data_IF_932594843804
#
_entry.id   IF_932594843804
#
_cell.length_a   1.000
_cell.length_b   1.000
_cell.length_c   1.000
_cell.angle_alpha   90.00
_cell.angle_beta   90.00
_cell.angle_gamma   90.00
#
_symmetry.space_group_name_H-M   'P 1'
#
loop_
_entity.id
_entity.type
_entity.pdbx_description
1 polymer ?
#
# COMPACT_ATOMS: atom_id res chain seq x y z
N UNK A 1 -4.00 -30.70 -49.11
CA UNK A 1 -2.68 -29.81 -49.03
C UNK A 1 -1.96 -29.71 -48.13
N UNK A 2 -0.60 -30.15 -47.90
CA UNK A 2 0.55 -30.08 -47.13
C UNK A 2 1.00 -28.60 -47.23
N UNK A 3 0.68 -28.11 -46.07
CA UNK A 3 1.84 -26.84 -46.07
C UNK A 3 3.29 -27.07 -46.56
N UNK A 4 3.98 -26.44 -46.92
CA UNK A 4 5.65 -26.42 -47.17
C UNK A 4 6.08 -25.71 -46.02
N UNK A 5 6.24 -26.07 -44.91
CA UNK A 5 6.69 -24.78 -44.43
C UNK A 5 7.82 -24.47 -44.46
N UNK A 6 8.81 -23.31 -44.97
CA UNK A 6 9.99 -23.08 -44.84
C UNK A 6 11.23 -23.39 -44.08
N UNK A 7 12.44 -24.47 -44.14
CA UNK A 7 13.34 -25.08 -44.24
C UNK A 7 13.89 -23.50 -43.41
N UNK A 8 14.65 -23.06 -42.45
CA UNK A 8 15.07 -21.81 -42.24
C UNK A 8 16.18 -22.55 -42.03
N UNK A 9 17.64 -22.21 -41.95
CA UNK A 9 19.33 -22.37 -41.53
C UNK A 9 19.36 -22.45 -40.05
N UNK A 10 19.07 -21.50 -39.53
CA UNK A 10 18.86 -20.61 -38.44
C UNK A 10 17.70 -20.79 -37.04
N UNK A 11 17.33 -21.26 -35.88
CA UNK A 11 16.35 -21.12 -35.31
C UNK A 11 16.60 -20.06 -33.80
N UNK A 12 15.57 -19.93 -32.95
CA UNK A 12 15.53 -19.67 -32.14
C UNK A 12 16.73 -19.67 -30.93
N UNK A 13 17.35 -20.65 -31.24
CA UNK A 13 18.20 -21.31 -30.02
C UNK A 13 20.21 -20.46 -30.71
N UNK A 14 20.01 -20.05 -32.49
CA UNK A 14 21.14 -19.36 -32.70
C UNK A 14 21.09 -18.45 -32.54
N UNK A 15 19.61 -17.59 -31.76
CA UNK A 15 20.12 -16.34 -32.18
C UNK A 15 20.89 -15.65 -30.34
N UNK A 16 21.03 -14.46 -30.78
CA UNK A 16 22.31 -13.85 -29.24
C UNK A 16 21.22 -13.91 -28.45
N UNK A 17 21.93 -13.84 -26.90
CA UNK A 17 20.91 -13.69 -25.98
C UNK A 17 20.50 -11.96 -26.10
N UNK A 18 20.95 -11.29 -26.22
CA UNK A 18 20.45 -9.54 -26.60
C UNK A 18 19.28 -9.41 -27.31
N UNK A 19 19.47 -9.94 -28.42
CA UNK A 19 18.16 -10.02 -29.22
C UNK A 19 16.91 -11.02 -28.42
N UNK A 20 17.08 -12.48 -27.72
CA UNK A 20 15.81 -13.16 -27.08
C UNK A 20 15.52 -12.10 -26.06
N UNK A 21 16.66 -11.34 -25.52
CA UNK A 21 16.03 -10.44 -24.02
C UNK A 21 15.25 -9.08 -24.75
N UNK A 22 15.17 -8.56 -26.11
CA UNK A 22 14.77 -7.33 -26.54
C UNK A 22 13.09 -8.38 -27.16
N UNK A 23 13.48 -9.45 -27.57
CA UNK A 23 12.07 -10.18 -27.74
C UNK A 23 11.50 -10.21 -26.56
N UNK A 24 11.41 -11.06 -25.54
CA UNK A 24 11.02 -11.32 -24.61
C UNK A 24 10.70 -10.04 -23.73
N UNK A 25 11.37 -8.84 -23.82
CA UNK A 25 10.48 -7.67 -23.31
C UNK A 25 9.35 -7.10 -23.47
N UNK A 26 9.04 -7.43 -25.17
CA UNK A 26 8.18 -7.04 -25.95
C UNK A 26 6.61 -8.71 -25.39
N UNK A 27 7.19 -9.57 -24.64
CA UNK A 27 6.06 -10.58 -24.61
C UNK A 27 4.76 -9.98 -23.67
N UNK A 28 4.22 -10.58 -23.27
CA UNK A 28 2.77 -10.60 -22.56
C UNK A 28 3.28 -11.70 -21.19
N UNK A 29 3.03 -11.03 -20.40
CA UNK A 29 3.31 -12.65 -19.37
C UNK A 29 2.87 -14.14 -19.37
N UNK A 30 1.82 -14.27 -20.40
CA UNK A 30 1.19 -15.23 -20.41
C UNK A 30 2.64 -16.31 -21.53
N UNK A 31 3.06 -15.02 -21.84
CA UNK A 31 4.18 -16.07 -23.46
C UNK A 31 5.48 -15.88 -22.65
N UNK A 32 5.96 -15.28 -21.72
CA UNK A 32 7.11 -15.34 -21.11
C UNK A 32 6.91 -16.64 -20.27
N UNK A 33 5.43 -17.11 -19.47
CA UNK A 33 5.55 -18.14 -18.49
C UNK A 33 5.34 -19.32 -19.91
N UNK A 34 4.93 -19.73 -20.97
CA UNK A 34 5.00 -20.44 -21.86
C UNK A 34 6.29 -20.60 -22.35
N UNK A 35 7.36 -19.31 -22.83
CA UNK A 35 8.37 -20.09 -23.15
C UNK A 35 9.85 -20.22 -22.03
N UNK A 36 9.15 -19.90 -20.82
CA UNK A 36 9.76 -20.34 -19.49
C UNK A 36 9.68 -22.07 -19.01
N UNK A 37 9.23 -22.61 -19.94
CA UNK A 37 8.76 -23.91 -19.92
C UNK A 37 9.11 -24.65 -20.78
N UNK A 38 10.05 -24.39 -22.27
CA UNK A 38 10.66 -24.53 -23.59
C UNK A 38 12.04 -25.19 -23.03
N UNK A 39 12.89 -24.98 -22.22
CA UNK A 39 14.22 -25.01 -22.31
C UNK A 39 15.15 -24.19 -21.22
N UNK A 40 16.13 -24.79 -20.19
CA UNK A 40 16.62 -24.09 -19.48
C UNK A 40 17.35 -22.80 -19.54
N UNK A 41 17.76 -22.69 -20.88
CA UNK A 41 18.42 -21.24 -21.40
C UNK A 41 17.40 -20.14 -21.37
N UNK A 42 16.43 -20.59 -21.63
CA UNK A 42 14.88 -19.48 -22.13
C UNK A 42 14.28 -18.97 -20.72
N UNK A 43 14.35 -20.17 -19.77
CA UNK A 43 13.84 -20.01 -18.72
C UNK A 43 14.57 -18.82 -17.62
N UNK A 44 16.21 -18.80 -18.03
CA UNK A 44 17.16 -18.63 -17.74
C UNK A 44 17.09 -17.11 -18.04
N UNK A 45 16.95 -16.56 -19.06
CA UNK A 45 16.71 -15.24 -19.81
C UNK A 45 15.52 -14.79 -19.21
N UNK A 46 14.32 -15.77 -19.30
CA UNK A 46 12.88 -15.20 -18.94
C UNK A 46 12.88 -14.24 -17.57
N UNK A 47 13.21 -15.52 -16.58
CA UNK A 47 13.74 -15.08 -15.26
C UNK A 47 14.39 -13.85 -14.96
N UNK A 48 15.65 -13.33 -15.80
CA UNK A 48 16.45 -11.62 -15.58
C UNK A 48 15.73 -11.13 -15.74
N UNK A 49 14.61 -11.14 -16.59
CA UNK A 49 13.43 -9.38 -17.30
C UNK A 49 12.49 -9.35 -16.61
N UNK A 50 12.26 -8.21 -15.85
CA UNK A 50 11.45 -7.57 -14.95
C UNK A 50 9.78 -7.49 -15.75
N UNK A 51 9.21 -7.30 -15.09
CA UNK A 51 7.55 -6.44 -15.76
C UNK A 51 7.08 -5.60 -15.07
N UNK A 52 6.73 -4.77 -15.81
CA UNK A 52 5.87 -3.42 -15.26
C UNK A 52 4.85 -3.60 -15.01
N UNK A 53 4.25 -3.88 -13.80
CA UNK A 53 2.26 -3.76 -13.35
C UNK A 53 2.20 -2.82 -13.36
N UNK A 54 0.65 -2.36 -13.98
CA UNK A 54 -0.03 -1.35 -13.82
C UNK A 54 -0.86 -1.59 -12.05
N UNK A 55 -1.11 -2.86 -12.16
CA UNK A 55 -1.66 -3.19 -10.91
C UNK A 55 -1.42 -4.73 -10.64
N UNK A 56 -1.16 -5.32 -9.24
CA UNK A 56 -1.41 -6.52 -9.09
C UNK A 56 -2.66 -6.51 -7.79
N UNK A 57 -3.45 -7.46 -7.94
CA UNK A 57 -4.41 -8.23 -6.74
C UNK A 57 -4.38 -9.18 -6.32
N UNK A 58 -3.93 -9.68 -5.04
CA UNK A 58 -3.64 -11.14 -4.14
C UNK A 58 -5.25 -11.20 -3.53
N UNK A 59 -5.56 -12.29 -3.95
CA UNK A 59 -7.15 -12.56 -2.78
C UNK A 59 -6.79 -14.03 -2.50
N UNK A 60 -7.65 -14.61 -1.75
CA UNK A 60 -7.34 -15.65 -1.30
C UNK A 60 -8.02 -15.92 0.09
N UNK A 61 -8.17 -17.54 0.33
CA UNK A 61 -9.11 -18.17 1.67
C UNK A 61 -8.68 -19.09 1.96
N UNK A 62 -9.14 -19.95 2.50
CA UNK A 62 -8.44 -21.53 2.83
C UNK A 62 -9.31 -22.60 1.81
N UNK A 63 -9.48 -22.31 0.86
CA UNK A 63 -10.27 -22.71 -0.52
C UNK A 63 -9.57 -22.81 -1.95
N UNK A 64 -8.93 -21.77 -1.59
CA UNK A 64 -8.41 -21.00 -2.70
C UNK A 64 -7.13 -19.71 -2.71
N UNK A 65 -6.55 -19.89 -4.05
CA UNK A 65 -5.45 -18.70 -4.10
C UNK A 65 -5.99 -17.93 -5.69
N UNK A 66 -6.21 -16.74 -5.48
CA UNK A 66 -6.67 -15.88 -6.63
C UNK A 66 -5.37 -14.80 -7.32
N UNK A 67 -4.99 -14.68 -8.13
CA UNK A 67 -4.12 -13.20 -8.20
C UNK A 67 -4.67 -12.81 -9.64
N UNK A 68 -4.71 -11.68 -9.90
CA UNK A 68 -5.10 -10.68 -11.25
C UNK A 68 -3.76 -9.87 -11.20
N UNK A 69 -3.24 -9.94 -12.61
CA UNK A 69 -2.12 -8.64 -12.38
C UNK A 69 -2.26 -8.03 -13.96
N UNK A 70 -2.41 -6.86 -13.88
CA UNK A 70 -2.75 -5.80 -15.29
C UNK A 70 -1.73 -5.06 -15.38
N UNK A 71 -1.62 -4.80 -16.60
CA UNK A 71 -0.46 -3.97 -17.82
C UNK A 71 -1.11 -2.70 -18.67
N UNK A 72 -0.65 -1.28 -18.61
CA UNK A 72 -1.36 -0.90 -19.30
C UNK A 72 -2.79 -0.47 -18.76
N UNK A 73 -3.21 -0.52 -17.91
CA UNK A 73 -4.83 -0.72 -17.12
C UNK A 73 -5.46 -1.72 -18.27
N UNK A 74 -4.80 -2.99 -18.67
CA UNK A 74 -5.69 -4.21 -18.79
C UNK A 74 -5.79 -5.36 -18.13
N UNK A 75 -6.63 -6.39 -18.00
CA UNK A 75 -6.27 -7.19 -17.51
C UNK A 75 -5.52 -8.24 -18.43
N UNK A 76 -4.17 -8.59 -18.11
CA UNK A 76 -2.67 -9.10 -18.67
C UNK A 76 -3.34 -10.86 -18.15
N UNK A 77 -3.15 -11.13 -17.17
CA UNK A 77 -3.46 -12.29 -16.35
C UNK A 77 -4.50 -12.61 -15.15
N UNK A 78 -5.38 -13.48 -15.09
CA UNK A 78 -6.03 -13.99 -14.12
C UNK A 78 -5.84 -15.40 -13.68
N UNK A 79 -6.14 -15.60 -12.45
CA UNK A 79 -5.67 -17.03 -11.77
C UNK A 79 -6.59 -17.14 -10.59
N UNK A 80 -7.13 -18.19 -10.58
CA UNK A 80 -8.09 -18.81 -9.29
C UNK A 80 -7.53 -20.22 -9.17
N UNK A 81 -6.94 -21.07 -8.23
CA UNK A 81 -6.33 -21.94 -8.04
C UNK A 81 -7.18 -22.30 -6.91
N UNK A 82 -7.86 -23.52 -6.68
CA UNK A 82 -7.95 -24.26 -5.54
C UNK A 82 -6.60 -24.98 -5.08
N UNK A 83 -5.73 -25.45 -5.71
CA UNK A 83 -4.08 -26.21 -5.70
C UNK A 83 -3.30 -24.98 -5.11
N UNK A 84 -3.19 -24.61 -4.06
CA UNK A 84 -2.41 -23.63 -2.94
C UNK A 84 -0.57 -23.64 -3.73
N UNK A 85 -0.32 -25.00 -3.56
CA UNK A 85 1.03 -24.95 -3.90
C UNK A 85 1.24 -24.65 -5.51
N UNK A 86 0.46 -24.35 -6.61
CA UNK A 86 0.64 -24.38 -7.86
C UNK A 86 0.25 -22.53 -7.73
N UNK A 87 -0.34 -21.70 -7.00
CA UNK A 87 -0.89 -20.56 -6.77
C UNK A 87 0.58 -19.95 -6.25
N UNK A 88 1.17 -20.77 -5.01
CA UNK A 88 2.26 -20.38 -4.05
C UNK A 88 3.62 -20.09 -5.11
N UNK A 89 3.71 -21.25 -5.89
CA UNK A 89 4.94 -21.30 -6.76
C UNK A 89 4.81 -19.99 -8.09
N UNK A 90 3.77 -19.85 -7.96
CA UNK A 90 3.44 -18.59 -9.15
C UNK A 90 3.72 -16.93 -8.45
N UNK A 91 3.02 -17.03 -7.14
CA UNK A 91 3.66 -15.79 -6.65
C UNK A 91 4.64 -15.56 -6.38
N UNK A 92 5.56 -16.60 -5.94
CA UNK A 92 7.06 -16.51 -5.94
C UNK A 92 7.66 -16.23 -6.81
N UNK A 93 7.35 -16.22 -8.18
CA UNK A 93 7.75 -15.92 -8.98
C UNK A 93 7.48 -14.59 -9.65
N UNK A 94 5.88 -14.14 -9.61
CA UNK A 94 5.89 -12.84 -10.10
C UNK A 94 6.07 -11.78 -8.93
N UNK A 95 6.52 -12.49 -7.60
CA UNK A 95 7.08 -11.79 -6.53
C UNK A 95 8.74 -10.86 -7.08
N UNK A 96 9.39 -12.48 -7.52
CA UNK A 96 10.95 -12.09 -7.87
C UNK A 96 10.82 -11.27 -9.68
N UNK A 97 9.63 -10.93 -10.34
CA UNK A 97 10.13 -10.49 -11.95
C UNK A 97 9.33 -9.03 -11.48
N UNK A 98 7.99 -8.92 -10.79
CA UNK A 98 7.12 -7.79 -10.95
C UNK A 98 7.78 -6.55 -9.81
N UNK A 99 7.48 -5.41 -11.20
CA UNK A 99 7.57 -3.98 -10.45
C UNK A 99 5.64 -3.71 -10.74
N UNK A 100 5.53 -3.03 -9.54
CA UNK A 100 4.52 -2.89 -9.22
C UNK A 100 3.96 -1.58 -9.23
N UNK A 101 3.17 -0.34 -9.97
CA UNK A 101 2.81 1.19 -9.23
C UNK A 101 2.08 0.53 -8.17
N UNK A 102 0.65 0.13 -8.81
CA UNK A 102 -0.09 -0.78 -7.53
C UNK A 102 -0.54 -2.12 -6.79
N UNK A 103 -0.19 -2.34 -5.89
CA UNK A 103 -0.75 -3.63 -5.47
C UNK A 103 -1.92 -3.81 -4.21
N UNK A 104 -2.48 -4.55 -4.36
CA UNK A 104 -4.05 -4.89 -3.94
C UNK A 104 -3.88 -6.31 -3.05
N UNK A 105 -4.02 -6.00 -1.59
CA UNK A 105 -4.60 -7.60 -1.03
C UNK A 105 -6.01 -7.42 -0.28
N UNK A 106 -6.34 -8.91 -0.92
CA UNK A 106 -7.90 -8.78 -0.29
C UNK A 106 -8.33 -10.01 0.45
N UNK A 107 -9.16 -9.91 1.82
CA UNK A 107 -9.65 -11.35 2.04
C UNK A 107 -8.63 -11.76 3.31
N UNK A 108 -9.75 -12.03 4.38
CA UNK A 108 -9.99 -12.32 5.48
C UNK A 108 -9.19 -13.56 6.40
N UNK A 109 -8.57 -14.80 5.40
CA UNK A 109 -8.55 -15.81 5.75
C UNK A 109 -6.75 -16.30 5.17
N UNK A 110 -6.05 -15.45 5.32
CA UNK A 110 -4.57 -15.42 4.87
C UNK A 110 -3.81 -16.32 6.36
N UNK A 111 -3.76 -16.99 7.02
CA UNK A 111 -3.58 -17.43 8.27
C UNK A 111 -3.03 -18.81 7.68
N UNK A 112 -3.42 -19.47 7.42
CA UNK A 112 -2.72 -20.94 6.55
C UNK A 112 -1.46 -20.91 5.62
N UNK A 113 -1.64 -19.58 5.07
CA UNK A 113 -1.21 -19.14 3.91
C UNK A 113 -0.18 -17.97 4.23
N UNK A 114 -0.25 -17.57 5.17
CA UNK A 114 1.06 -16.46 5.94
C UNK A 114 2.66 -17.40 5.95
N UNK A 115 2.63 -18.23 6.47
CA UNK A 115 3.51 -19.36 6.48
C UNK A 115 4.09 -19.65 5.55
N UNK A 116 3.59 -20.30 4.31
CA UNK A 116 4.66 -20.59 3.29
C UNK A 116 4.67 -19.32 2.22
N UNK A 117 3.63 -17.99 2.09
CA UNK A 117 3.79 -17.24 0.95
C UNK A 117 4.72 -16.05 1.64
N UNK A 118 5.79 -15.85 3.07
CA UNK A 118 6.04 -15.12 3.31
C UNK A 118 7.26 -15.66 3.99
N UNK A 119 7.80 -16.81 3.82
CA UNK A 119 8.41 -17.68 4.47
C UNK A 119 10.05 -17.44 3.48
N UNK A 120 9.75 -17.05 2.49
CA UNK A 120 10.94 -16.66 1.36
C UNK A 120 11.43 -15.00 1.70
N UNK A 121 12.94 -15.17 1.03
CA UNK A 121 13.92 -14.07 1.33
C UNK A 121 13.53 -12.90 0.68
N UNK A 122 12.22 -13.15 -1.06
CA UNK A 122 12.07 -12.50 -1.38
C UNK A 122 11.49 -10.93 -1.68
N UNK A 123 10.97 -9.89 -1.84
CA UNK A 123 10.53 -8.52 -1.25
C UNK A 123 9.89 -8.02 -2.59
N UNK A 124 8.52 -7.92 -2.39
CA UNK A 124 7.86 -7.41 -3.23
C UNK A 124 8.14 -5.49 -3.99
N UNK A 125 8.54 -5.13 -4.88
CA UNK A 125 8.72 -3.98 -5.47
C UNK A 125 7.31 -3.00 -5.99
N UNK A 126 7.41 -2.36 -4.86
CA UNK A 126 5.72 -1.37 -5.24
C UNK A 126 6.14 -0.21 -4.91
N UNK A 127 5.12 0.52 -5.47
CA UNK A 127 4.74 1.94 -4.89
C UNK A 127 4.20 2.60 -4.16
N UNK A 128 2.88 1.61 -4.40
CA UNK A 128 1.20 2.02 -3.66
C UNK A 128 0.84 0.77 -3.03
N UNK A 129 0.42 0.36 -2.22
CA UNK A 129 -0.51 -1.05 -1.05
C UNK A 129 -1.44 -0.30 -1.22
N UNK A 130 -2.58 -1.66 -1.08
CA UNK A 130 -3.70 -1.10 -0.76
C UNK A 130 -4.09 -2.64 0.22
N UNK A 131 -4.77 -2.41 1.35
CA UNK A 131 -5.07 -3.87 2.17
C UNK A 131 -6.71 -3.98 2.31
N UNK A 132 -7.57 -4.44 2.18
CA UNK A 132 -8.77 -5.03 2.37
C UNK A 132 -8.80 -6.04 3.01
N UNK A 133 -9.91 -5.87 4.42
CA UNK A 133 -10.27 -6.62 5.31
C UNK A 133 -9.20 -7.50 5.75
N UNK A 134 -8.13 -6.89 6.40
CA UNK A 134 -6.95 -7.13 6.53
C UNK A 134 -6.65 -7.18 8.60
N UNK A 135 -6.34 -8.49 9.13
CA UNK A 135 -6.26 -7.57 10.58
C UNK A 135 -4.92 -7.18 10.85
N UNK A 136 -4.26 -6.89 11.72
CA UNK A 136 -2.48 -6.12 12.00
C UNK A 136 -1.49 -6.79 11.71
N UNK A 137 -2.00 -8.62 12.12
CA UNK A 137 -0.49 -9.29 11.93
C UNK A 137 -0.47 -9.74 10.64
N UNK A 138 -1.49 -9.59 10.36
CA UNK A 138 -1.66 -9.73 8.55
C UNK A 138 -1.07 -8.31 7.25
N UNK A 139 -1.29 -7.33 7.67
CA UNK A 139 -0.75 -5.85 7.10
C UNK A 139 0.44 -5.86 7.73
N UNK A 140 0.78 -5.91 8.96
CA UNK A 140 2.79 -6.49 9.42
C UNK A 140 3.39 -7.25 8.40
N UNK A 141 2.98 -8.63 8.70
CA UNK A 141 3.52 -9.55 7.66
C UNK A 141 3.58 -9.29 6.58
N UNK A 142 2.57 -8.63 5.83
CA UNK A 142 2.55 -8.14 4.09
C UNK A 142 3.86 -6.91 3.99
N UNK A 143 3.70 -6.10 4.84
CA UNK A 143 4.51 -4.90 4.71
C UNK A 143 5.69 -4.80 4.99
N UNK A 144 6.29 -6.40 5.78
CA UNK A 144 7.76 -6.62 6.06
C UNK A 144 8.38 -7.19 4.59
N UNK A 145 7.16 -7.36 3.76
CA UNK A 145 7.87 -8.68 2.24
C UNK A 145 7.71 -7.03 1.05
N UNK A 146 7.70 -6.07 1.73
CA UNK A 146 7.84 -4.65 0.53
C UNK A 146 9.70 -4.68 0.86
N UNK A 147 9.82 -4.10 -0.82
CA UNK A 147 11.05 -3.46 -0.35
C UNK A 147 11.33 -1.73 -0.25
N UNK A 148 11.95 -1.16 0.21
CA UNK A 148 11.81 0.59 -0.02
C UNK A 148 11.66 1.08 -1.06
N UNK A 149 11.03 1.86 -0.95
CA UNK A 149 10.38 2.85 -1.97
C UNK A 149 9.04 2.71 -1.78
N UNK A 150 8.39 2.17 -1.34
CA UNK A 150 6.78 2.50 -0.67
C UNK A 150 6.37 3.96 -0.81
N UNK A 151 5.46 4.61 -1.41
CA UNK A 151 5.10 5.89 -1.59
C UNK A 151 3.54 5.75 -1.21
N UNK A 152 2.73 5.14 -1.02
CA UNK A 152 1.38 4.90 -0.43
C UNK A 152 1.21 3.67 0.67
N UNK A 153 0.55 4.08 1.67
CA UNK A 153 0.39 2.38 2.21
C UNK A 153 -1.68 3.24 2.58
N UNK A 154 -2.68 1.99 2.05
CA UNK A 154 -4.10 2.36 2.26
C UNK A 154 -4.41 1.15 3.21
N UNK A 155 -4.75 1.22 4.14
CA UNK A 155 -5.55 0.35 4.73
C UNK A 155 -6.48 0.09 5.38
N UNK A 156 -7.64 -0.19 4.43
CA UNK A 156 -8.74 -0.20 4.11
C UNK A 156 -10.06 -2.05 5.14
N UNK A 157 -9.58 -1.52 6.58
CA UNK A 157 -9.92 -1.99 7.40
C UNK A 157 -10.26 -1.88 9.17
N UNK A 158 -11.26 -2.36 9.92
CA UNK A 158 -11.51 -1.93 10.93
C UNK A 158 -10.31 -2.50 11.81
N UNK A 159 -9.20 -1.83 12.04
CA UNK A 159 -7.97 -2.43 12.98
C UNK A 159 -8.28 -1.77 14.34
N UNK A 160 -8.32 -2.89 14.92
CA UNK A 160 -8.57 -3.07 16.72
C UNK A 160 -7.33 -2.95 17.58
N UNK A 161 -6.41 -2.91 17.23
CA UNK A 161 -4.95 -3.57 18.09
C UNK A 161 -3.66 -2.56 17.74
N UNK A 162 -3.19 -2.62 18.58
CA UNK A 162 -2.05 -1.84 18.31
C UNK A 162 -1.30 -1.34 17.16
N UNK A 163 -1.19 -0.55 16.45
CA UNK A 163 -0.55 0.15 15.47
C UNK A 163 0.68 -0.01 15.49
N UNK A 164 1.33 -0.06 17.04
CA UNK A 164 3.17 0.27 17.11
C UNK A 164 3.59 -0.90 16.61
N UNK A 165 2.98 -2.36 16.18
CA UNK A 165 4.25 -3.01 15.32
C UNK A 165 3.93 -2.79 13.62
N UNK A 166 3.09 -2.21 13.18
CA UNK A 166 3.27 -1.52 11.82
C UNK A 166 4.05 -0.31 12.01
N UNK A 167 4.31 0.58 12.72
CA UNK A 167 4.70 1.96 13.02
C UNK A 167 6.07 1.15 13.20
N UNK A 168 6.81 -0.05 13.74
CA UNK A 168 7.99 -0.53 14.37
C UNK A 168 8.85 -0.59 12.40
N UNK A 169 8.04 -1.22 11.27
CA UNK A 169 8.42 -1.13 10.36
C UNK A 169 9.15 0.30 9.78
N UNK A 170 10.23 -0.22 9.10
CA UNK A 170 11.54 0.91 9.21
C UNK A 170 10.89 1.60 7.39
N UNK A 171 10.48 0.95 6.96
CA UNK A 171 10.23 1.64 5.30
C UNK A 171 8.74 2.49 5.87
N UNK A 172 7.87 2.11 6.61
CA UNK A 172 6.38 2.61 6.95
C UNK A 172 6.93 4.29 7.38
N UNK A 173 8.02 4.16 8.35
CA UNK A 173 8.07 5.29 8.97
C UNK A 173 8.62 6.41 8.31
N UNK A 174 8.99 6.03 6.78
CA UNK A 174 9.41 7.09 6.12
C UNK A 174 8.09 7.21 4.47
N UNK A 175 7.33 6.47 4.64
CA UNK A 175 6.10 6.72 3.34
C UNK A 175 5.53 8.14 3.80
N UNK A 176 5.75 8.55 2.69
CA UNK A 176 4.87 10.05 2.67
C UNK A 176 3.62 10.26 2.46
N UNK A 177 2.99 9.14 2.23
CA UNK A 177 1.32 8.93 2.66
C UNK A 177 0.96 7.90 3.33
N UNK A 178 0.14 7.91 4.19
CA UNK A 178 -0.92 6.82 3.83
C UNK A 178 -2.54 6.75 4.89
N UNK A 179 -3.07 5.74 5.20
CA UNK A 179 -4.45 5.97 6.04
C UNK A 179 -4.50 4.89 6.30
N UNK A 180 -5.83 4.34 7.47
CA UNK A 180 -6.30 3.70 8.28
C UNK A 180 -8.03 4.06 7.76
N UNK A 181 -8.95 3.30 7.25
CA UNK A 181 -10.55 3.41 7.54
C UNK A 181 -10.86 2.90 8.72
N UNK A 182 -11.43 3.25 9.52
CA UNK A 182 -12.36 2.78 10.70
C UNK A 182 -11.75 1.92 11.95
N UNK A 183 -10.49 3.03 11.75
CA UNK A 183 -9.39 2.33 13.47
C UNK A 183 -10.44 2.76 14.31
N UNK A 184 -9.77 1.69 15.15
CA UNK A 184 -10.38 1.83 16.50
C UNK A 184 -9.95 2.14 17.53
N UNK A 185 -8.37 1.94 17.25
CA UNK A 185 -7.40 2.64 18.13
C UNK A 185 -7.52 4.12 18.45
N UNK A 186 -7.81 4.70 19.51
CA UNK A 186 -7.48 5.76 20.47
C UNK A 186 -6.59 6.29 20.05
N UNK A 187 -5.28 6.17 20.81
CA UNK A 187 -3.87 6.16 20.97
C UNK A 187 -3.24 6.36 19.26
N UNK A 188 -3.64 5.88 17.81
CA UNK A 188 -3.38 6.17 16.99
C UNK A 188 -2.56 7.42 16.73
N UNK A 189 -3.54 8.32 16.20
CA UNK A 189 -2.89 9.58 16.26
C UNK A 189 -1.98 10.41 17.13
N UNK A 190 -1.60 10.01 18.31
CA UNK A 190 -0.44 9.81 19.63
C UNK A 190 0.37 9.12 19.05
N UNK A 191 0.60 7.94 18.74
CA UNK A 191 1.74 7.02 18.42
C UNK A 191 2.44 7.12 16.92
N UNK A 192 1.16 7.96 15.36
CA UNK A 192 1.88 8.25 14.53
C UNK A 192 3.35 9.33 14.68
N UNK A 193 2.43 10.62 15.37
CA UNK A 193 3.01 11.84 16.08
C UNK A 193 4.17 11.89 16.47
N UNK A 194 4.08 10.92 17.97
CA UNK A 194 5.45 10.31 18.48
C UNK A 194 6.31 9.92 17.50
N UNK A 195 5.97 8.95 16.88
CA UNK A 195 7.25 8.51 15.37
C UNK A 195 7.35 9.07 15.20
N UNK A 196 7.04 10.15 13.73
CA UNK A 196 7.04 11.12 13.11
C UNK A 196 8.61 12.06 14.49
N UNK A 197 8.03 12.55 15.25
CA UNK A 197 9.10 13.35 16.36
C UNK A 197 10.34 12.51 16.73
N UNK A 198 10.52 11.35 16.65
CA UNK A 198 11.46 10.32 17.39
C UNK A 198 12.44 10.08 16.01
N UNK A 199 11.57 10.14 14.54
CA UNK A 199 12.20 9.72 13.60
C UNK A 199 12.65 11.43 12.88
N UNK A 200 12.42 12.54 13.12
CA UNK A 200 12.10 13.61 12.41
C UNK A 200 11.93 13.32 11.12
N UNK A 201 10.85 13.15 11.04
CA UNK A 201 10.02 12.84 8.95
C UNK A 201 9.87 14.05 9.23
N UNK A 202 9.82 13.94 7.60
CA UNK A 202 10.14 14.62 6.81
C UNK A 202 8.74 15.66 5.88
N UNK A 203 8.77 17.04 5.78
CA UNK A 203 7.64 18.01 5.80
C UNK A 203 7.22 17.21 4.31
N UNK A 204 5.76 17.19 4.46
CA UNK A 204 5.00 16.66 3.90
C UNK A 204 4.29 15.30 3.92
N UNK A 205 5.12 14.37 4.57
CA UNK A 205 4.70 13.03 5.53
C UNK A 205 3.14 13.19 6.03
N UNK A 206 2.15 12.27 5.73
CA UNK A 206 0.55 12.46 5.73
C UNK A 206 0.79 11.33 6.19
N UNK A 207 -0.76 11.34 7.08
CA UNK A 207 -1.17 10.53 7.80
C UNK A 207 -2.48 10.86 7.96
N UNK A 208 -3.61 10.10 7.53
CA UNK A 208 -5.18 10.02 7.80
C UNK A 208 -5.85 8.86 8.56
N UNK A 209 -6.92 9.26 9.39
CA UNK A 209 -7.40 8.08 9.65
C UNK A 209 -8.65 8.46 9.69
N UNK A 210 -10.30 7.54 9.87
CA UNK A 210 -11.27 7.49 10.32
C UNK A 210 -11.80 6.69 11.40
N UNK A 211 -12.31 6.65 11.89
CA UNK A 211 -12.70 6.81 13.49
C UNK A 211 -13.84 6.63 13.87
N UNK A 212 -14.50 5.47 14.24
CA UNK A 212 -15.92 5.18 14.92
C UNK A 212 -16.28 5.82 16.15
N UNK A 213 -17.14 5.46 17.02
CA UNK A 213 -17.32 6.45 18.48
C UNK A 213 -16.28 5.88 19.89
N UNK A 214 -15.85 4.18 19.26
CA UNK A 214 -15.21 4.59 20.72
C UNK A 214 -13.47 5.21 20.24
N UNK A 215 -13.28 5.97 18.82
CA UNK A 215 -12.14 6.34 19.15
C UNK A 215 -12.43 8.32 19.05
N UNK A 216 -13.93 8.60 19.75
CA UNK A 216 -13.97 9.79 19.72
C UNK A 216 -13.40 10.66 20.21
N UNK A 217 -12.36 10.24 21.97
CA UNK A 217 -11.30 10.84 22.63
C UNK A 217 -9.87 11.39 22.05
N UNK A 218 -9.77 10.55 20.53
CA UNK A 218 -8.62 10.42 19.83
C UNK A 218 -8.11 11.74 19.88
N UNK A 219 -8.84 12.88 20.02
CA UNK A 219 -8.61 14.34 19.16
C UNK A 219 -7.79 14.69 21.17
N UNK A 220 -8.67 14.65 21.92
CA UNK A 220 -8.43 15.18 23.53
C UNK A 220 -7.40 14.46 24.09
N UNK A 221 -7.05 12.89 24.27
CA UNK A 221 -6.05 11.90 24.39
C UNK A 221 -4.97 12.94 23.45
N UNK A 222 -4.70 12.82 22.37
CA UNK A 222 -3.90 13.63 21.47
C UNK A 222 -3.13 15.13 22.47
N UNK A 223 -4.18 15.98 22.31
CA UNK A 223 -4.07 16.79 23.52
C UNK A 223 -3.19 16.87 24.64
N UNK A 224 -3.90 15.73 25.40
CA UNK A 224 -3.33 15.37 26.63
C UNK A 224 -2.11 15.00 26.73
N UNK A 225 -1.68 14.13 25.88
CA UNK A 225 -0.33 13.88 25.49
C UNK A 225 0.93 14.31 24.69
N UNK A 226 0.26 15.92 24.36
CA UNK A 226 1.34 16.79 23.85
C UNK A 226 1.07 18.26 24.08
N UNK A 227 0.22 18.49 25.12
CA UNK A 227 -0.07 19.47 26.14
C UNK A 227 1.26 20.60 26.16
N UNK A 228 3.02 19.48 26.27
CA UNK A 228 3.50 21.06 26.85
C UNK A 228 4.48 21.08 25.28
N UNK A 229 4.16 20.23 24.04
CA UNK A 229 4.13 20.84 22.21
C UNK A 229 3.76 21.76 21.95
N UNK A 230 2.20 21.84 22.00
CA UNK A 230 1.03 22.98 21.53
C UNK A 230 1.44 24.09 21.78
N UNK A 231 1.74 24.39 20.11
CA UNK A 231 1.68 25.90 19.42
C UNK A 231 0.82 26.68 19.54
N UNK A 232 -0.50 25.96 18.92
CA UNK A 232 -2.13 26.65 18.58
C UNK A 232 -2.97 25.29 18.26
N UNK A 233 -4.11 25.76 19.25
CA UNK A 233 -5.26 25.20 18.89
C UNK A 233 -6.11 26.07 18.91
N UNK A 234 -6.94 24.89 18.03
CA UNK A 234 -8.73 25.56 17.85
C UNK A 234 -9.83 24.21 17.85
N UNK A 235 -11.34 23.95 17.68
CA UNK A 235 -11.57 22.89 17.98
C UNK A 235 -11.27 21.94 16.63
N UNK A 236 -11.39 22.74 15.42
CA UNK A 236 -10.52 22.31 14.15
C UNK A 236 -9.37 21.63 13.90
N UNK A 237 -8.54 22.05 14.73
CA UNK A 237 -6.80 21.57 14.76
C UNK A 237 -6.26 22.19 15.70
N UNK A 238 -5.04 21.52 15.61
CA UNK A 238 -3.75 21.51 16.90
C UNK A 238 -2.36 21.43 16.40
N UNK A 239 -1.34 22.22 16.17
CA UNK A 239 -0.57 22.33 15.88
C UNK A 239 0.58 22.29 17.04
N UNK A 240 1.32 21.33 17.08
CA UNK A 240 2.51 20.63 18.25
C UNK A 240 4.12 20.70 17.52
N UNK A 241 5.25 21.66 18.31
CA UNK A 241 6.18 21.54 17.78
C UNK A 241 6.89 19.78 17.84
N UNK A 242 7.92 19.62 16.80
CA UNK A 242 8.73 18.44 16.90
C UNK A 242 10.43 18.84 17.76
N UNK A 243 11.06 17.89 17.80
CA UNK A 243 12.05 18.21 18.43
C UNK A 243 13.43 18.81 17.33
N UNK A 244 12.89 18.89 15.89
CA UNK A 244 13.35 19.81 15.37
C UNK A 244 12.68 21.26 14.73
N UNK A 245 13.15 21.82 15.19
CA UNK A 245 12.60 23.61 15.15
C UNK A 245 11.91 24.00 13.98
N UNK A 246 12.63 23.44 12.71
CA UNK A 246 12.10 23.53 11.32
C UNK A 246 10.94 23.14 11.30
N UNK A 247 10.30 21.75 11.67
CA UNK A 247 9.35 20.89 11.74
C UNK A 247 8.11 21.22 12.49
N UNK A 248 7.14 21.21 12.25
CA UNK A 248 5.60 21.16 13.06
C UNK A 248 5.15 20.00 12.84
N UNK A 249 3.83 19.45 13.55
CA UNK A 249 3.26 18.39 13.37
C UNK A 249 2.02 19.01 13.19
N UNK A 250 0.91 19.32 12.38
CA UNK A 250 -0.55 20.01 12.13
C UNK A 250 -1.37 18.50 12.33
N UNK A 251 -2.41 18.55 13.36
CA UNK A 251 -3.69 17.75 13.30
C UNK A 251 -4.56 18.45 12.97
N UNK A 252 -5.44 17.61 12.56
CA UNK A 252 -7.03 18.42 11.27
C UNK A 252 -7.97 17.39 12.12
N UNK A 253 -8.71 18.29 12.54
CA UNK A 253 -10.76 16.99 12.14
C UNK A 253 -11.25 17.41 11.06
N UNK A 254 -11.60 16.59 10.01
CA UNK A 254 -12.34 17.00 8.94
C UNK A 254 -13.92 17.36 9.41
N UNK A 255 -14.16 17.99 9.58
CA UNK A 255 -15.12 19.20 10.10
C UNK A 255 -15.54 20.17 9.07
N UNK A 256 -17.18 19.60 8.72
CA UNK A 256 -17.31 21.01 7.64
C UNK A 256 -18.49 20.79 7.48
N UNK A 257 -19.83 21.67 6.67
CA UNK A 257 -21.07 21.73 6.75
C UNK A 257 -21.93 19.93 6.64
N UNK A 258 -21.48 19.59 6.29
CA UNK A 258 -21.67 17.73 5.78
C UNK A 258 -21.17 17.35 7.62
N UNK A 259 -20.29 17.37 7.50
CA UNK A 259 -19.50 16.50 8.38
C UNK A 259 -19.21 17.07 9.58
N UNK A 260 -19.91 17.04 10.65
CA UNK A 260 -20.07 17.28 12.23
C UNK A 260 -19.10 16.62 13.27
N UNK A 261 -18.26 17.65 13.88
CA UNK A 261 -17.79 17.15 15.23
C UNK A 261 -18.71 15.76 16.12
N UNK A 262 -19.83 15.79 15.78
CA UNK A 262 -20.88 14.48 16.85
C UNK A 262 -21.05 13.54 15.57
N UNK A 263 -20.50 13.74 14.36
CA UNK A 263 -21.00 12.55 13.14
C UNK A 263 -20.52 11.24 13.79
N UNK A 264 -21.01 10.20 13.93
CA UNK A 264 -20.60 9.05 13.97
C UNK A 264 -19.42 8.19 13.48
N UNK A 265 -18.44 8.77 12.55
CA UNK A 265 -17.58 8.72 12.05
C UNK A 265 -16.89 10.02 11.90
N UNK A 266 -15.54 9.87 12.80
CA UNK A 266 -14.60 11.07 12.76
C UNK A 266 -13.81 11.07 11.83
N UNK A 267 -13.00 11.98 11.25
CA UNK A 267 -12.04 12.17 10.25
C UNK A 267 -10.78 12.44 10.80
N UNK A 268 -9.14 12.36 10.62
CA UNK A 268 -8.02 13.03 11.21
C UNK A 268 -7.29 13.02 9.76
N UNK A 269 -6.79 14.31 10.04
CA UNK A 269 -5.09 14.42 8.85
C UNK A 269 -3.94 14.34 10.03
N UNK A 270 -3.36 13.74 10.20
CA UNK A 270 -1.74 14.60 10.78
C UNK A 270 -0.63 14.70 9.54
N UNK A 271 -0.05 15.73 9.51
CA UNK A 271 0.71 16.40 8.88
C UNK A 271 2.16 16.97 9.02
N UNK A 272 3.06 16.41 9.20
CA UNK A 272 4.72 17.29 8.92
C UNK A 272 4.73 18.37 8.66
N UNK A 273 4.11 19.12 8.95
CA UNK A 273 5.04 21.04 8.47
C UNK A 273 5.68 22.01 8.25
N UNK A 274 6.02 22.32 7.48
CA UNK A 274 7.50 23.56 7.95
C UNK A 274 7.09 24.66 9.01
N UNK A 275 7.36 24.85 10.25
CA UNK A 275 7.98 25.84 11.03
C UNK A 275 6.92 27.49 10.79
N UNK A 276 7.74 27.77 9.58
CA UNK A 276 7.21 28.60 8.59
C UNK A 276 5.87 28.69 8.30
N UNK A 277 5.38 27.72 7.66
CA UNK A 277 3.67 27.45 7.05
C UNK A 277 2.87 28.36 8.56
N UNK A 278 1.96 29.58 7.67
CA UNK A 278 1.70 30.42 8.67
C UNK A 278 0.07 29.45 8.66
N UNK A 279 -0.66 30.12 9.42
CA UNK A 279 -2.40 29.32 9.73
C UNK A 279 -2.90 29.88 8.46
N UNK A 280 -3.04 31.09 7.55
CA UNK A 280 -4.04 31.40 6.75
C UNK A 280 -3.39 30.63 5.58
N UNK A 281 -2.45 29.93 5.17
CA UNK A 281 -2.32 28.88 4.02
C UNK A 281 -2.40 27.54 4.34
N UNK A 282 -3.06 27.07 5.35
CA UNK A 282 -3.81 25.98 5.36
C UNK A 282 -4.95 25.34 4.64
N UNK A 283 -5.05 24.63 4.47
CA UNK A 283 -5.66 23.95 3.15
C UNK A 283 -6.84 23.59 4.07
N UNK A 284 -8.45 24.27 3.87
CA UNK A 284 -9.23 24.29 4.55
C UNK A 284 -10.35 23.14 3.87
N UNK A 285 -9.59 22.54 2.51
CA UNK A 285 -10.95 21.96 1.53
C UNK A 285 -10.56 20.10 2.28
N UNK A 286 -11.45 20.24 3.70
CA UNK A 286 -11.45 18.87 4.23
C UNK A 286 -12.02 17.69 3.18
N UNK A 287 -13.14 18.70 2.25
CA UNK A 287 -14.23 17.55 1.78
C UNK A 287 -12.92 16.47 0.70
N UNK A 288 -11.92 17.24 -0.12
CA UNK A 288 -11.29 16.42 -0.85
C UNK A 288 -10.32 15.37 -0.41
N UNK A 289 -9.80 15.44 1.49
CA UNK A 289 -8.60 14.41 1.90
C UNK A 289 -10.09 12.98 2.42
N UNK A 290 -11.34 13.87 2.91
CA UNK A 290 -11.82 12.91 3.31
C UNK A 290 -12.55 12.08 1.83
N UNK A 291 -12.89 12.36 0.92
CA UNK A 291 -13.28 12.04 -0.21
C UNK A 291 -12.05 10.61 -0.87
N UNK A 292 -10.69 11.13 -0.83
CA UNK A 292 -9.79 10.09 -0.34
C UNK A 292 -9.50 8.69 0.39
N UNK A 293 -10.16 8.57 1.37
CA UNK A 293 -10.39 7.66 2.53
C UNK A 293 -11.38 7.07 2.52
N UNK A 294 -12.65 8.17 1.99
CA UNK A 294 -13.78 7.21 2.17
C UNK A 294 -14.52 7.90 0.83
N UNK A 295 -14.29 7.61 -0.15
CA UNK A 295 -15.57 7.35 -1.37
C UNK A 295 -16.70 7.30 -1.33
N UNK A 296 -17.20 8.48 -1.37
CA UNK A 296 -18.90 7.96 -1.16
C UNK A 296 -19.41 9.09 -0.30
N UNK A 297 -18.59 9.59 0.83
CA UNK A 297 -19.22 10.40 1.92
C UNK A 297 -19.79 11.87 1.69
N UNK A 298 -19.81 12.31 0.52
CA UNK A 298 -20.19 13.61 -0.32
C UNK A 298 -21.04 13.25 -1.31
N UNK A 299 -21.15 11.97 -1.66
CA UNK A 299 -22.01 11.61 -2.70
C UNK A 299 -23.18 12.08 -2.40
N UNK A 300 -24.22 12.52 -1.40
CA UNK A 300 -25.25 12.42 -1.16
C UNK A 300 -25.59 13.71 -1.01
N UNK A 301 -24.86 14.96 -1.43
CA UNK A 301 -25.46 16.31 -1.61
C UNK A 301 -26.23 16.10 -2.76
N UNK A 302 -27.67 16.05 -2.16
CA UNK A 302 -28.76 16.67 -3.09
C UNK A 302 -29.54 17.54 -2.74
#
# INVERSE_FOLDING_TARGET
>A
MASIEPIYDTNWSDMPDDIKLECIGKMKFTERLSLRCTAKAERSLVDSQKIKFTSGRFEGNHDFLGFELSRDNECEFWMRSKDLNKGLELVKYVKKIGLFESLTFSSIYFRSFEEEFFNDDELFTVKHIKFNEFDINQVVIALRKMKNGVESIKIESALSDDIGQILAISHVQNVPYWHITECRCTNSLHKVAQMWIDKNSTVGSTFQASMYEDGWNSFEEFLDQFDDRIISKSDKRTRIRTNNPDRHILLERGVDDVITIDNFTQFYRLMVISADLGESEYDDNCKEWICKIYPGMHVYDW
#
